data_IF_243240291764
#
_entry.id   IF_243240291764
#
_cell.length_a   1.000
_cell.length_b   1.000
_cell.length_c   1.000
_cell.angle_alpha   90.00
_cell.angle_beta   90.00
_cell.angle_gamma   90.00
#
_symmetry.space_group_name_H-M   'P 1'
#
loop_
_entity.id
_entity.type
_entity.pdbx_description
1 polymer ?
#
# COMPACT_ATOMS: atom_id res chain seq x y z
N UNK A 1 -14.23 -3.24 -64.19
CA UNK A 1 -13.52 -4.28 -64.13
C UNK A 1 -15.15 -5.37 -64.13
N UNK A 2 -14.95 -6.11 -64.57
CA UNK A 2 -15.83 -7.14 -65.13
C UNK A 2 -16.16 -7.86 -63.79
N UNK A 3 -17.27 -8.58 -63.81
CA UNK A 3 -17.84 -9.08 -62.58
C UNK A 3 -16.70 -10.32 -62.00
N UNK A 4 -16.50 -11.48 -63.19
CA UNK A 4 -15.44 -12.34 -62.73
C UNK A 4 -14.52 -11.82 -62.00
N UNK A 5 -13.91 -10.43 -62.27
CA UNK A 5 -12.42 -10.10 -61.45
C UNK A 5 -13.17 -9.16 -60.38
N UNK A 6 -14.15 -8.83 -59.96
CA UNK A 6 -14.91 -8.50 -58.78
C UNK A 6 -15.08 -9.21 -57.92
N UNK A 7 -15.09 -10.72 -58.41
CA UNK A 7 -15.59 -11.73 -57.61
C UNK A 7 -14.30 -12.19 -56.60
N UNK A 8 -12.74 -12.27 -57.80
CA UNK A 8 -11.89 -12.37 -57.57
C UNK A 8 -11.14 -11.91 -56.92
N UNK A 9 -11.73 -10.46 -56.39
CA UNK A 9 -11.24 -9.36 -55.72
C UNK A 9 -11.64 -9.36 -54.33
N UNK A 10 -13.07 -10.29 -54.23
CA UNK A 10 -14.00 -9.85 -52.67
C UNK A 10 -13.26 -11.10 -52.34
N UNK A 11 -13.95 -12.07 -52.98
CA UNK A 11 -13.74 -14.08 -52.06
C UNK A 11 -12.15 -14.37 -52.80
N UNK A 12 -11.40 -14.09 -53.81
CA UNK A 12 -9.89 -14.43 -54.01
C UNK A 12 -9.21 -14.20 -52.84
N UNK A 13 -8.48 -15.14 -52.90
CA UNK A 13 -6.96 -14.77 -52.14
C UNK A 13 -5.86 -14.92 -52.80
N UNK A 14 -6.11 -14.12 -54.01
CA UNK A 14 -4.95 -14.17 -55.01
C UNK A 14 -4.38 -12.92 -55.40
N UNK A 15 -3.45 -12.56 -55.76
CA UNK A 15 -2.36 -11.56 -55.79
C UNK A 15 -3.48 -10.58 -57.08
N UNK A 16 -3.75 -9.50 -57.03
CA UNK A 16 -4.51 -8.76 -58.36
C UNK A 16 -3.71 -8.30 -59.07
N UNK A 17 -2.05 -8.36 -59.08
CA UNK A 17 -1.72 -8.17 -60.27
C UNK A 17 -0.74 -9.27 -60.87
N UNK A 18 -0.24 -10.06 -59.89
CA UNK A 18 0.50 -11.77 -60.26
C UNK A 18 -0.32 -12.31 -60.06
N UNK A 19 -1.00 -12.66 -59.82
CA UNK A 19 -2.11 -14.01 -59.35
C UNK A 19 -1.84 -15.01 -58.55
N UNK A 20 -0.79 -14.96 -57.87
CA UNK A 20 -0.22 -15.37 -56.53
C UNK A 20 -0.90 -15.60 -55.40
N UNK A 21 -1.07 -16.48 -55.10
CA UNK A 21 -1.79 -16.89 -53.76
C UNK A 21 -1.04 -15.48 -52.38
N UNK A 22 -2.04 -14.86 -51.85
CA UNK A 22 -1.38 -14.03 -50.79
C UNK A 22 -2.83 -14.08 -49.43
N UNK A 23 -2.02 -14.01 -48.33
CA UNK A 23 -2.54 -13.27 -46.97
C UNK A 23 -2.85 -11.81 -46.95
N UNK A 24 -2.39 -11.17 -47.67
CA UNK A 24 -2.76 -9.65 -47.65
C UNK A 24 -4.36 -9.50 -47.56
N UNK A 25 -5.05 -8.54 -47.21
CA UNK A 25 -6.20 -7.69 -47.32
C UNK A 25 -6.63 -7.54 -48.49
N UNK A 26 -7.44 -7.35 -48.74
CA UNK A 26 -7.86 -5.83 -50.42
C UNK A 26 -7.96 -4.65 -49.77
N UNK A 27 -7.68 -3.90 -50.53
CA UNK A 27 -7.27 -2.39 -50.62
C UNK A 27 -8.47 -2.23 -50.90
N UNK A 28 -9.21 -0.97 -50.14
CA UNK A 28 -11.23 -1.27 -50.86
C UNK A 28 -10.77 0.21 -51.14
N UNK A 29 -9.61 1.04 -51.51
CA UNK A 29 -9.31 2.31 -52.23
C UNK A 29 -8.75 1.81 -53.72
N UNK A 30 -7.76 1.45 -53.29
CA UNK A 30 -7.07 0.69 -54.62
C UNK A 30 -8.04 -0.13 -55.39
N UNK A 31 -8.25 -1.01 -54.85
CA UNK A 31 -9.42 -1.85 -55.61
C UNK A 31 -8.49 -3.20 -55.63
N UNK A 32 -7.43 -3.63 -54.91
CA UNK A 32 -6.13 -4.28 -55.05
C UNK A 32 -5.55 -5.32 -53.90
N UNK A 33 -5.64 -6.87 -54.29
CA UNK A 33 -4.62 -7.19 -53.16
C UNK A 33 -3.37 -7.37 -53.58
N UNK A 34 -2.64 -7.29 -53.01
CA UNK A 34 -1.41 -7.37 -52.81
C UNK A 34 -0.27 -8.46 -52.33
N UNK A 35 0.22 -9.37 -52.59
CA UNK A 35 0.96 -10.03 -52.37
C UNK A 35 2.78 -8.83 -51.80
N UNK A 36 3.46 -9.69 -51.16
CA UNK A 36 4.77 -9.10 -50.58
C UNK A 36 5.24 -8.32 -51.63
N UNK A 37 5.55 -9.25 -52.56
CA UNK A 37 6.62 -8.48 -53.82
C UNK A 37 5.50 -6.81 -54.40
N UNK A 38 4.48 -7.81 -55.30
CA UNK A 38 4.01 -6.92 -55.68
C UNK A 38 3.51 -5.46 -55.26
N UNK A 39 3.54 -5.43 -53.77
CA UNK A 39 3.41 -4.37 -52.82
C UNK A 39 4.78 -3.69 -52.79
N UNK A 40 5.91 -4.05 -52.82
CA UNK A 40 7.22 -3.29 -52.63
C UNK A 40 7.83 -2.87 -54.40
N UNK A 41 6.96 -3.41 -54.98
CA UNK A 41 7.39 -3.21 -56.44
C UNK A 41 6.14 -1.89 -57.04
N UNK A 42 5.35 -2.27 -56.96
CA UNK A 42 3.97 -1.50 -57.41
C UNK A 42 3.17 -0.23 -56.71
N UNK A 43 3.39 -0.41 -55.04
CA UNK A 43 2.97 0.96 -54.43
C UNK A 43 4.39 1.87 -54.32
N UNK A 44 3.54 3.33 -54.66
CA UNK A 44 4.42 4.00 -54.26
C UNK A 44 3.88 5.15 -52.76
N UNK A 45 4.99 5.33 -52.00
CA UNK A 45 4.26 6.08 -51.40
C UNK A 45 4.13 7.59 -51.72
N UNK A 46 3.07 8.29 -52.39
CA UNK A 46 2.78 9.48 -52.57
C UNK A 46 3.21 10.90 -52.11
N UNK A 47 3.17 10.72 -50.39
CA UNK A 47 4.13 11.89 -49.35
C UNK A 47 5.42 11.41 -49.69
N UNK A 48 6.35 11.13 -50.42
CA UNK A 48 7.50 11.16 -50.22
C UNK A 48 7.44 11.98 -51.56
N UNK A 49 6.87 12.03 -52.40
CA UNK A 49 7.29 12.87 -53.70
C UNK A 49 7.14 14.14 -54.06
N UNK A 50 8.81 14.31 -54.38
CA UNK A 50 8.23 15.99 -54.57
C UNK A 50 7.58 16.67 -55.53
N UNK A 51 6.91 15.77 -55.96
CA UNK A 51 6.01 16.72 -57.31
C UNK A 51 4.67 17.16 -56.70
N UNK A 52 4.81 18.37 -56.15
CA UNK A 52 3.88 19.06 -56.58
C UNK A 52 1.98 18.63 -56.41
N UNK A 53 2.30 18.73 -58.02
CA UNK A 53 0.90 18.38 -58.35
C UNK A 53 0.33 17.09 -58.25
N UNK A 54 0.84 16.01 -57.60
CA UNK A 54 0.15 14.70 -57.11
C UNK A 54 0.26 14.90 -55.42
N UNK A 55 0.81 16.17 -55.29
CA UNK A 55 0.31 16.45 -53.40
C UNK A 55 -0.57 17.60 -53.29
N UNK A 56 -0.87 18.28 -53.78
CA UNK A 56 -1.87 18.77 -53.74
C UNK A 56 -3.14 19.03 -54.04
N UNK A 57 -3.15 18.31 -55.32
CA UNK A 57 -4.11 18.05 -55.47
C UNK A 57 -4.91 15.98 -55.67
N UNK A 58 -3.94 15.55 -55.46
CA UNK A 58 -3.85 14.21 -54.71
C UNK A 58 -4.88 13.37 -56.36
N UNK A 59 -4.65 13.62 -57.55
CA UNK A 59 -5.49 13.60 -59.13
C UNK A 59 -5.41 11.54 -58.85
N UNK A 60 -4.63 10.88 -58.37
CA UNK A 60 -4.46 9.29 -57.69
C UNK A 60 -5.40 8.82 -57.54
N UNK A 61 -5.86 7.80 -57.31
CA UNK A 61 -6.38 6.80 -56.25
C UNK A 61 -5.58 6.49 -55.54
N UNK A 62 -5.71 6.73 -53.77
CA UNK A 62 -4.33 6.20 -52.76
C UNK A 62 -5.51 5.78 -52.18
N UNK A 63 -4.60 4.99 -50.98
CA UNK A 63 -5.28 4.39 -49.65
C UNK A 63 -4.09 4.63 -48.46
N UNK A 64 -5.07 4.97 -47.37
CA UNK A 64 -4.28 5.12 -46.00
C UNK A 64 -4.65 3.50 -45.38
N UNK A 65 -5.17 3.22 -45.98
CA UNK A 65 -5.40 1.80 -44.76
C UNK A 65 -4.04 0.30 -45.17
N UNK A 66 -3.03 0.49 -45.76
CA UNK A 66 -2.25 -0.01 -45.94
C UNK A 66 -1.33 -0.16 -45.07
N UNK A 67 -1.44 -1.04 -44.01
CA UNK A 67 -1.03 -1.42 -43.04
C UNK A 67 0.33 -2.37 -43.06
N UNK A 68 1.37 -1.37 -43.91
CA UNK A 68 2.59 -2.44 -44.16
C UNK A 68 3.72 -1.41 -43.69
N UNK A 69 4.51 -2.93 -42.79
CA UNK A 69 5.53 -2.26 -42.46
C UNK A 69 6.66 -1.56 -43.82
N UNK A 70 6.96 -0.86 -44.00
CA UNK A 70 7.43 -0.47 -45.57
C UNK A 70 8.83 -0.57 -45.05
N UNK A 71 10.10 -1.18 -45.39
CA UNK A 71 11.58 -0.99 -44.93
C UNK A 71 11.58 0.04 -45.27
N UNK A 72 10.46 1.22 -45.65
CA UNK A 72 11.41 2.87 -45.45
C UNK A 72 11.59 3.29 -44.35
N UNK A 73 12.17 4.32 -44.28
CA UNK A 73 13.03 5.48 -43.55
C UNK A 73 12.14 5.32 -42.33
N UNK A 74 12.51 5.68 -40.52
CA UNK A 74 11.11 5.70 -40.20
C UNK A 74 10.30 7.51 -40.12
N UNK A 75 9.14 7.08 -40.09
CA UNK A 75 8.19 7.93 -40.05
C UNK A 75 8.12 9.00 -39.29
N UNK A 76 7.82 10.33 -39.18
CA UNK A 76 7.70 11.44 -38.42
C UNK A 76 6.36 11.00 -37.14
N UNK A 77 6.36 10.34 -36.04
CA UNK A 77 5.93 10.16 -35.18
C UNK A 77 4.33 10.49 -35.74
N UNK A 78 2.93 10.05 -36.22
CA UNK A 78 1.71 10.59 -36.16
C UNK A 78 1.78 10.62 -38.17
N UNK A 79 2.97 10.60 -39.07
CA UNK A 79 2.33 10.89 -40.17
C UNK A 79 2.00 9.32 -40.55
N UNK A 80 0.43 9.15 -41.32
CA UNK A 80 -0.14 8.07 -42.13
C UNK A 80 0.17 8.04 -43.68
N UNK A 81 1.34 7.35 -44.05
CA UNK A 81 1.74 7.56 -45.08
C UNK A 81 0.74 6.93 -46.08
N UNK A 82 0.51 7.60 -47.52
CA UNK A 82 -0.47 7.98 -48.23
C UNK A 82 0.38 6.94 -49.62
N UNK A 83 -0.89 6.02 -50.23
CA UNK A 83 0.01 4.77 -51.13
C UNK A 83 -0.82 4.94 -52.23
N UNK A 84 -0.43 4.96 -53.36
CA UNK A 84 -0.69 4.84 -54.71
C UNK A 84 -0.45 3.88 -56.08
N UNK A 85 -1.19 3.19 -56.60
CA UNK A 85 -0.35 2.20 -57.65
C UNK A 85 0.69 2.99 -58.32
N UNK A 86 1.76 1.97 -59.02
CA UNK A 86 2.42 2.65 -59.70
C UNK A 86 1.94 2.64 -60.74
N UNK A 87 1.60 2.37 -61.72
CA UNK A 87 1.03 2.20 -62.93
C UNK A 87 -0.59 3.39 -63.01
N UNK A 88 -1.21 3.63 -62.00
CA UNK A 88 -2.18 4.41 -61.97
C UNK A 88 -1.38 6.31 -61.91
N UNK A 89 -0.47 6.43 -61.29
CA UNK A 89 0.52 7.36 -61.16
C UNK A 89 1.40 7.78 -62.27
N UNK A 90 1.67 6.30 -62.90
CA UNK A 90 2.31 7.09 -64.17
C UNK A 90 1.20 7.48 -65.45
N UNK A 91 0.45 6.69 -65.63
CA UNK A 91 -1.42 7.17 -66.32
C UNK A 91 -1.17 8.19 -66.10
N UNK A 92 -1.64 9.11 -64.96
CA UNK A 92 -1.80 10.62 -64.54
C UNK A 92 -0.68 11.06 -64.87
N UNK A 93 0.83 11.21 -64.74
CA UNK A 93 1.46 11.90 -65.73
C UNK A 93 1.92 11.95 -66.57
N UNK A 94 1.67 10.97 -67.57
CA UNK A 94 1.56 10.82 -68.83
C UNK A 94 0.73 11.06 -69.48
N UNK A 95 -0.90 11.23 -68.88
CA UNK A 95 -1.98 12.18 -69.74
C UNK A 95 -1.60 13.43 -69.74
N UNK A 96 -1.07 14.01 -68.35
CA UNK A 96 -0.65 15.59 -68.15
C UNK A 96 0.43 16.18 -69.08
N UNK A 97 1.50 15.19 -69.06
CA UNK A 97 2.35 15.17 -70.05
C UNK A 97 1.97 15.74 -71.66
N UNK A 98 1.25 14.80 -71.83
CA UNK A 98 0.27 15.17 -73.44
C UNK A 98 -0.58 16.14 -73.30
N UNK A 99 -1.13 16.99 -72.41
CA UNK A 99 -1.62 18.00 -72.74
C UNK A 99 -0.77 19.41 -72.61
N UNK A 100 0.53 19.51 -71.78
CA UNK A 100 1.19 20.45 -71.72
C UNK A 100 1.79 20.28 -72.64
N UNK A 101 2.24 19.68 -73.41
CA UNK A 101 2.88 19.25 -74.87
C UNK A 101 1.77 19.90 -75.82
N UNK A 102 0.58 19.96 -75.96
CA UNK A 102 -0.36 20.98 -76.37
C UNK A 102 -0.42 22.38 -76.75
N UNK A 103 0.40 22.81 -75.57
CA UNK A 103 0.32 24.63 -75.27
C UNK A 103 -1.01 24.67 -74.75
N UNK A 104 -1.84 24.24 -74.29
CA UNK A 104 -3.69 24.02 -74.12
C UNK A 104 -3.58 24.23 -72.73
N UNK A 105 -3.58 24.82 -72.17
CA UNK A 105 -3.79 25.40 -70.78
C UNK A 105 -5.09 25.11 -70.47
N UNK A 106 -6.03 25.56 -71.02
CA UNK A 106 -7.28 25.05 -70.97
C UNK A 106 -7.52 23.85 -70.69
N UNK A 107 -7.31 23.09 -71.61
CA UNK A 107 -7.52 21.41 -71.79
C UNK A 107 -6.76 20.87 -70.63
N UNK A 108 -5.92 21.04 -69.88
CA UNK A 108 -4.71 20.59 -68.84
C UNK A 108 -5.83 20.92 -67.62
N UNK A 109 -6.65 22.31 -67.48
CA UNK A 109 -7.40 22.43 -66.13
C UNK A 109 -8.66 21.88 -66.48
N UNK A 110 -9.47 21.66 -67.94
CA UNK A 110 -11.03 20.83 -67.56
C UNK A 110 -10.51 19.08 -67.31
N UNK A 111 -9.50 18.57 -67.67
CA UNK A 111 -8.90 17.24 -67.29
C UNK A 111 -8.39 17.20 -65.78
N UNK A 112 -7.68 18.10 -65.28
CA UNK A 112 -7.34 18.32 -64.05
C UNK A 112 -8.86 17.99 -62.63
N UNK A 113 -9.70 18.77 -63.56
CA UNK A 113 -11.27 19.08 -62.70
C UNK A 113 -12.29 18.12 -63.13
N UNK A 114 -11.87 17.20 -63.92
CA UNK A 114 -12.55 16.37 -64.56
C UNK A 114 -12.26 14.86 -63.30
N UNK A 115 -10.97 14.84 -63.32
CA UNK A 115 -10.16 13.92 -62.89
C UNK A 115 -10.39 13.64 -61.32
N UNK A 116 -9.83 15.53 -60.99
CA UNK A 116 -10.79 15.77 -59.39
C UNK A 116 -11.90 15.26 -59.17
N UNK A 117 -12.87 15.08 -59.73
CA UNK A 117 -14.28 14.84 -59.46
C UNK A 117 -14.15 13.34 -59.72
N UNK A 118 -13.76 12.83 -60.36
CA UNK A 118 -13.26 11.24 -60.92
C UNK A 118 -12.82 10.71 -59.55
N UNK A 119 -11.93 10.95 -58.66
CA UNK A 119 -11.15 10.64 -58.09
C UNK A 119 -12.04 10.87 -56.74
N UNK A 120 -12.55 12.11 -56.81
CA UNK A 120 -13.43 12.74 -55.43
C UNK A 120 -14.20 11.33 -55.46
N UNK A 121 -15.47 11.03 -56.83
CA UNK A 121 -16.41 10.02 -57.01
C UNK A 121 -16.55 8.73 -56.50
N UNK A 122 -15.20 7.95 -57.12
CA UNK A 122 -14.52 6.96 -56.56
C UNK A 122 -13.99 6.91 -55.42
N UNK A 123 -13.09 7.49 -54.84
CA UNK A 123 -13.19 8.16 -53.13
C UNK A 123 -13.99 8.93 -52.03
N UNK A 124 -15.06 9.32 -52.72
CA UNK A 124 -15.48 10.18 -51.56
C UNK A 124 -17.60 9.39 -51.80
N UNK A 125 -17.68 9.22 -52.82
CA UNK A 125 -19.18 8.50 -53.24
C UNK A 125 -19.76 7.48 -52.55
N UNK A 126 -19.49 6.88 -53.21
CA UNK A 126 -19.84 4.89 -52.85
C UNK A 126 -18.70 4.26 -52.59
N UNK A 127 -17.65 3.39 -54.22
CA UNK A 127 -17.59 2.46 -53.95
C UNK A 127 -16.63 1.81 -53.11
N UNK A 128 -15.33 2.95 -52.65
CA UNK A 128 -14.36 2.69 -51.76
C UNK A 128 -14.82 2.24 -50.65
N UNK A 129 -15.16 3.38 -49.93
CA UNK A 129 -16.20 3.71 -48.36
C UNK A 129 -17.05 2.65 -48.20
N UNK A 130 -18.11 2.36 -48.89
CA UNK A 130 -19.29 0.90 -49.40
C UNK A 130 -17.96 -0.39 -49.66
N UNK A 131 -17.27 -0.24 -49.91
CA UNK A 131 -16.52 -1.61 -50.16
C UNK A 131 -16.00 -1.68 -48.44
N UNK A 132 -15.06 -0.55 -47.82
CA UNK A 132 -14.78 -0.55 -46.65
C UNK A 132 -15.79 -1.03 -45.70
N UNK A 133 -17.14 -0.47 -45.74
CA UNK A 133 -18.12 -0.76 -44.94
C UNK A 133 -18.64 -2.28 -45.08
N UNK A 134 -18.63 -2.34 -45.94
CA UNK A 134 -18.78 -4.10 -46.20
C UNK A 134 -17.75 -5.12 -45.84
N UNK A 135 -16.56 -4.50 -46.20
CA UNK A 135 -15.52 -5.50 -45.17
C UNK A 135 -15.47 -5.30 -43.64
N UNK A 136 -15.05 -4.16 -43.62
CA UNK A 136 -15.77 -3.79 -41.14
C UNK A 136 -17.19 -4.81 -41.47
N UNK A 137 -18.07 -4.83 -41.98
CA UNK A 137 -19.58 -5.29 -41.40
C UNK A 137 -19.20 -7.20 -41.40
N UNK A 138 -18.30 -7.59 -42.66
CA UNK A 138 -17.92 -9.12 -42.94
C UNK A 138 -17.24 -9.52 -41.73
N UNK A 139 -16.42 -8.78 -41.45
CA UNK A 139 -15.22 -8.65 -40.38
C UNK A 139 -16.10 -8.46 -38.93
N UNK A 140 -17.03 -7.76 -38.79
CA UNK A 140 -17.34 -7.61 -37.09
C UNK A 140 -18.44 -8.88 -36.87
N UNK A 141 -19.44 -9.31 -38.21
CA UNK A 141 -20.28 -9.96 -38.10
C UNK A 141 -19.32 -11.70 -37.66
N UNK A 142 -18.11 -11.92 -38.18
CA UNK A 142 -17.73 -13.34 -38.48
C UNK A 142 -17.39 -13.14 -36.89
N UNK A 143 -16.43 -11.89 -36.60
CA UNK A 143 -16.19 -12.18 -34.81
C UNK A 143 -17.26 -12.14 -33.72
N UNK A 144 -18.83 -11.77 -34.36
CA UNK A 144 -19.44 -11.86 -33.47
C UNK A 144 -20.15 -13.59 -33.52
N UNK A 145 -20.22 -14.08 -34.70
CA UNK A 145 -20.09 -15.61 -34.77
C UNK A 145 -19.13 -16.61 -34.23
N UNK A 146 -17.94 -15.87 -34.25
CA UNK A 146 -16.92 -16.89 -33.40
C UNK A 146 -17.09 -16.14 -31.62
N UNK A 147 -17.83 -15.41 -31.19
CA UNK A 147 -18.26 -15.00 -30.32
C UNK A 147 -19.09 -15.95 -29.38
N UNK A 148 -20.40 -16.00 -30.33
CA UNK A 148 -21.31 -16.71 -30.25
C UNK A 148 -20.69 -18.61 -30.11
N UNK A 149 -20.14 -18.84 -30.69
CA UNK A 149 -19.73 -19.90 -30.42
C UNK A 149 -18.60 -20.40 -29.50
N UNK A 150 -18.14 -19.24 -29.07
CA UNK A 150 -17.37 -19.42 -27.52
C UNK A 150 -18.21 -19.27 -26.57
N UNK A 151 -19.45 -18.70 -26.63
CA UNK A 151 -20.56 -18.26 -25.40
C UNK A 151 -21.36 -19.83 -25.62
N UNK A 152 -21.77 -20.57 -26.39
CA UNK A 152 -22.27 -21.39 -26.58
C UNK A 152 -21.38 -22.50 -26.25
N UNK A 153 -20.01 -22.78 -26.37
CA UNK A 153 -18.99 -23.67 -25.62
C UNK A 153 -18.99 -23.60 -24.02
N UNK A 154 -18.96 -22.41 -23.74
CA UNK A 154 -18.89 -22.20 -22.28
C UNK A 154 -19.78 -22.77 -21.64
N UNK A 155 -21.23 -22.33 -22.05
CA UNK A 155 -22.29 -22.46 -21.73
C UNK A 155 -22.72 -24.42 -21.81
N UNK A 156 -22.05 -25.08 -22.56
CA UNK A 156 -22.32 -26.55 -23.06
C UNK A 156 -20.86 -27.21 -21.95
N UNK A 157 -19.62 -26.22 -21.69
CA UNK A 157 -18.52 -26.90 -20.68
C UNK A 157 -19.75 -26.97 -19.30
N UNK A 158 -19.83 -25.90 -18.80
CA UNK A 158 -20.53 -25.43 -17.60
C UNK A 158 -21.76 -26.45 -17.18
N UNK A 159 -22.48 -26.45 -18.18
CA UNK A 159 -23.77 -27.60 -17.90
C UNK A 159 -23.39 -28.39 -17.61
N UNK A 160 -22.09 -29.28 -18.51
CA UNK A 160 -21.56 -30.92 -17.69
C UNK A 160 -20.57 -31.01 -17.10
N UNK A 161 -20.00 -29.70 -16.65
CA UNK A 161 -19.65 -29.49 -15.67
C UNK A 161 -20.30 -29.70 -13.99
N UNK A 162 -21.54 -29.07 -14.06
CA UNK A 162 -22.54 -28.99 -12.88
C UNK A 162 -23.08 -30.47 -12.89
N UNK A 163 -23.13 -31.07 -14.55
CA UNK A 163 -23.54 -32.64 -14.27
C UNK A 163 -22.41 -34.02 -13.40
N UNK A 164 -21.20 -33.14 -13.76
CA UNK A 164 -20.34 -34.05 -12.68
C UNK A 164 -20.08 -33.28 -11.11
N UNK A 165 -21.24 -32.48 -10.76
CA UNK A 165 -20.91 -32.43 -9.48
C UNK A 165 -19.93 -31.02 -9.13
N UNK A 166 -19.24 -30.46 -9.65
CA UNK A 166 -18.86 -29.00 -9.93
C UNK A 166 -19.61 -27.69 -9.45
N UNK A 167 -19.16 -26.56 -9.01
CA UNK A 167 -19.95 -25.58 -8.74
C UNK A 167 -19.04 -24.52 -8.91
N UNK A 168 -20.23 -23.23 -9.39
CA UNK A 168 -19.71 -22.04 -9.53
C UNK A 168 -18.44 -21.75 -8.84
N UNK A 169 -18.67 -21.42 -7.19
CA UNK A 169 -17.59 -21.71 -6.86
C UNK A 169 -15.79 -22.32 -7.18
N UNK A 170 -16.03 -23.45 -8.00
CA UNK A 170 -15.22 -24.34 -8.01
C UNK A 170 -14.65 -23.75 -8.96
N UNK A 171 -15.00 -22.32 -10.19
CA UNK A 171 -14.90 -21.96 -11.37
C UNK A 171 -13.61 -20.93 -11.12
N UNK A 172 -12.04 -21.16 -11.45
CA UNK A 172 -11.07 -20.50 -11.28
C UNK A 172 -11.22 -19.00 -11.29
N UNK A 173 -10.84 -18.29 -10.19
CA UNK A 173 -10.59 -16.88 -10.14
C UNK A 173 -8.99 -17.04 -10.19
N UNK A 174 -8.26 -17.44 -11.99
CA UNK A 174 -6.90 -17.23 -11.44
C UNK A 174 -6.29 -15.96 -11.87
N UNK A 175 -5.66 -15.69 -10.78
CA UNK A 175 -4.43 -14.45 -11.62
C UNK A 175 -3.40 -15.41 -12.72
N UNK A 176 -2.90 -14.22 -13.90
CA UNK A 176 -2.03 -15.79 -15.14
C UNK A 176 -0.99 -16.12 -13.79
N UNK A 177 -0.50 -17.32 -14.54
CA UNK A 177 -1.21 -17.66 -16.13
C UNK A 177 -2.18 -18.53 -16.01
N UNK A 178 -2.84 -19.05 -14.14
CA UNK A 178 -3.85 -19.83 -14.95
C UNK A 178 -5.22 -19.72 -15.58
N UNK A 179 -5.73 -18.47 -15.19
CA UNK A 179 -6.20 -17.64 -16.18
C UNK A 179 -6.30 -17.98 -18.25
N UNK A 180 -4.69 -18.11 -18.64
CA UNK A 180 -4.40 -18.78 -19.53
C UNK A 180 -5.01 -19.82 -20.70
N UNK A 181 -4.55 -20.92 -19.43
CA UNK A 181 -4.65 -22.09 -19.77
C UNK A 181 -6.12 -22.52 -19.54
N UNK A 182 -6.84 -21.79 -18.67
CA UNK A 182 -8.59 -21.89 -18.74
C UNK A 182 -9.16 -21.73 -20.05
N UNK A 183 -8.92 -20.62 -20.08
CA UNK A 183 -9.40 -19.51 -21.24
C UNK A 183 -9.26 -20.30 -22.35
N UNK A 184 -7.99 -20.94 -22.86
CA UNK A 184 -7.47 -21.14 -24.16
C UNK A 184 -8.29 -22.76 -24.17
N UNK A 185 -8.67 -23.44 -22.88
CA UNK A 185 -9.72 -24.77 -23.29
C UNK A 185 -11.43 -24.21 -23.57
N UNK A 186 -11.64 -23.03 -22.98
CA UNK A 186 -13.02 -23.00 -22.76
C UNK A 186 -13.47 -21.78 -23.73
N UNK A 187 -11.99 -20.86 -24.41
CA UNK A 187 -12.86 -20.01 -25.17
C UNK A 187 -12.62 -20.13 -26.48
N UNK A 188 -12.13 -20.95 -27.19
CA UNK A 188 -11.80 -21.79 -27.96
C UNK A 188 -13.31 -21.85 -28.97
N UNK A 189 -13.15 -21.54 -30.62
CA UNK A 189 -14.64 -20.84 -31.61
C UNK A 189 -14.73 -22.18 -32.39
N UNK A 190 -14.67 -23.25 -31.20
CA UNK A 190 -14.92 -25.24 -32.49
C UNK A 190 -15.94 -25.62 -31.59
N UNK A 191 -16.78 -26.20 -32.07
CA UNK A 191 -17.95 -26.94 -31.81
C UNK A 191 -17.46 -28.17 -30.54
N UNK A 192 -17.65 -28.39 -29.50
CA UNK A 192 -17.38 -29.22 -28.39
C UNK A 192 -17.91 -30.43 -28.59
N UNK A 193 -17.35 -31.21 -29.65
CA UNK A 193 -17.52 -32.66 -29.79
C UNK A 193 -17.28 -33.64 -28.18
N UNK A 194 -18.08 -34.68 -28.92
CA UNK A 194 -18.12 -35.67 -27.59
C UNK A 194 -15.97 -36.16 -27.13
N UNK A 195 -15.25 -36.02 -28.39
CA UNK A 195 -13.98 -36.51 -28.47
C UNK A 195 -13.35 -35.39 -27.85
N UNK A 196 -13.55 -33.84 -28.35
CA UNK A 196 -12.91 -32.83 -27.57
C UNK A 196 -13.15 -32.79 -26.40
N UNK A 197 -14.26 -32.89 -25.81
CA UNK A 197 -14.89 -33.09 -24.37
C UNK A 197 -13.78 -33.78 -23.48
N UNK A 198 -13.74 -35.28 -24.08
CA UNK A 198 -12.79 -36.45 -22.98
C UNK A 198 -11.24 -35.91 -22.46
N UNK A 199 -11.27 -35.13 -24.29
CA UNK A 199 -9.74 -34.62 -24.09
C UNK A 199 -9.40 -33.61 -23.25
N UNK A 200 -9.97 -32.36 -23.17
CA UNK A 200 -10.26 -30.78 -22.08
C UNK A 200 -10.46 -31.67 -20.98
N UNK A 201 -11.85 -32.43 -20.66
CA UNK A 201 -12.45 -32.78 -19.42
C UNK A 201 -11.13 -33.09 -18.56
N UNK A 202 -10.40 -33.90 -18.93
CA UNK A 202 -9.02 -34.04 -17.67
C UNK A 202 -8.23 -32.57 -17.72
N UNK A 203 -8.16 -32.14 -18.53
CA UNK A 203 -7.20 -30.71 -17.99
C UNK A 203 -8.30 -29.62 -17.18
N UNK A 204 -9.29 -29.69 -17.36
CA UNK A 204 -9.99 -28.83 -16.46
C UNK A 204 -10.23 -29.23 -14.81
N UNK A 205 -10.56 -30.88 -14.81
CA UNK A 205 -10.37 -31.25 -13.76
C UNK A 205 -8.77 -31.05 -13.08
N UNK A 206 -8.22 -30.99 -13.35
CA UNK A 206 -6.76 -30.87 -12.74
C UNK A 206 -6.87 -29.21 -12.48
N UNK A 207 -7.53 -28.66 -13.38
CA UNK A 207 -7.48 -26.80 -13.03
C UNK A 207 -8.35 -26.58 -11.58
N UNK A 208 -9.20 -27.41 -12.06
CA UNK A 208 -10.90 -27.16 -10.97
C UNK A 208 -10.10 -27.24 -9.23
N UNK A 209 -9.34 -28.94 -9.69
CA UNK A 209 -9.13 -29.52 -8.32
C UNK A 209 -7.86 -28.31 -7.43
N UNK A 210 -7.09 -28.11 -8.60
CA UNK A 210 -6.21 -26.73 -8.28
C UNK A 210 -6.53 -25.75 -7.35
N UNK A 211 -7.77 -25.42 -8.38
CA UNK A 211 -8.24 -24.20 -7.93
C UNK A 211 -8.93 -24.37 -6.33
N UNK A 212 -9.82 -25.32 -6.10
CA UNK A 212 -10.72 -25.93 -5.08
C UNK A 212 -9.63 -25.62 -3.79
N UNK A 213 -8.35 -26.79 -3.64
CA UNK A 213 -7.06 -26.55 -2.84
C UNK A 213 -7.00 -25.19 -2.83
N UNK A 214 -6.70 -24.53 -3.83
CA UNK A 214 -6.49 -22.54 -3.26
C UNK A 214 -7.30 -21.98 -2.61
N UNK A 215 -9.07 -22.09 -3.13
CA UNK A 215 -9.62 -21.61 -2.26
C UNK A 215 -10.21 -22.29 -1.17
N UNK A 216 -9.70 -23.08 -0.56
CA UNK A 216 -9.55 -23.91 1.14
C UNK A 216 -9.23 -23.37 1.82
N UNK A 217 -7.44 -23.15 1.01
CA UNK A 217 -6.22 -22.25 1.52
C UNK A 217 -6.60 -20.88 2.37
N UNK A 218 -6.90 -20.17 1.02
CA UNK A 218 -7.36 -18.93 0.98
C UNK A 218 -9.09 -18.65 2.13
N UNK A 219 -9.63 -19.68 2.37
CA UNK A 219 -10.66 -19.78 3.50
C UNK A 219 -10.06 -20.12 4.51
N UNK A 220 -9.37 -20.84 4.77
CA UNK A 220 -8.55 -21.23 5.89
C UNK A 220 -7.77 -20.16 6.46
N UNK A 221 -6.98 -19.39 5.32
CA UNK A 221 -6.45 -18.26 5.74
C UNK A 221 -7.54 -16.92 6.20
N UNK A 222 -8.37 -17.02 5.69
CA UNK A 222 -9.70 -15.86 5.89
C UNK A 222 -10.02 -15.76 7.53
N UNK A 223 -10.22 -17.24 7.49
CA UNK A 223 -11.01 -17.48 9.01
C UNK A 223 -9.95 -17.64 10.25
N UNK A 224 -8.56 -18.12 9.39
CA UNK A 224 -7.08 -17.72 11.05
C UNK A 224 -6.88 -16.03 10.95
N UNK A 225 -7.42 -15.53 10.14
CA UNK A 225 -7.58 -13.68 9.79
C UNK A 225 -8.57 -12.93 11.00
N UNK A 226 -9.78 -13.71 10.86
CA UNK A 226 -10.65 -13.23 11.38
C UNK A 226 -10.95 -14.04 13.33
N UNK A 227 -10.14 -14.83 12.96
CA UNK A 227 -9.64 -15.51 14.40
C UNK A 227 -8.68 -14.34 15.37
N UNK A 228 -7.63 -14.37 14.42
CA UNK A 228 -6.54 -13.32 14.77
C UNK A 228 -7.24 -11.43 15.29
N UNK A 229 -7.91 -11.20 14.23
CA UNK A 229 -8.82 -9.81 14.48
C UNK A 229 -9.44 -10.27 15.71
N UNK A 230 -10.37 -11.21 16.35
CA UNK A 230 -10.95 -11.08 17.02
C UNK A 230 -10.37 -11.24 18.38
N UNK A 231 -9.12 -11.86 18.85
CA UNK A 231 -8.09 -11.97 19.49
C UNK A 231 -7.54 -10.48 19.74
N UNK A 232 -7.21 -9.75 18.52
CA UNK A 232 -6.57 -8.41 19.06
C UNK A 232 -7.70 -7.81 19.41
N UNK A 233 -8.85 -7.77 19.12
CA UNK A 233 -10.15 -6.97 19.58
C UNK A 233 -10.60 -7.04 21.03
N UNK A 234 -10.29 -8.21 21.45
CA UNK A 234 -10.13 -8.49 22.61
C UNK A 234 -9.13 -8.19 23.62
N UNK A 235 -8.28 -8.45 23.00
CA UNK A 235 -7.03 -7.83 23.77
C UNK A 235 -6.73 -6.05 24.00
N UNK A 236 -7.03 -5.73 22.88
CA UNK A 236 -7.26 -4.25 23.17
C UNK A 236 -8.41 -3.79 24.26
N UNK A 237 -9.53 -4.58 23.88
CA UNK A 237 -10.74 -4.48 25.16
C UNK A 237 -10.01 -4.86 26.41
N UNK A 238 -9.63 -5.71 26.31
CA UNK A 238 -8.51 -6.20 27.85
C UNK A 238 -7.52 -4.81 28.12
N UNK A 239 -6.51 -3.91 27.17
CA UNK A 239 -6.00 -3.06 27.37
C UNK A 239 -6.45 -1.66 27.72
N UNK A 240 -7.77 -1.20 27.10
CA UNK A 240 -8.85 -0.35 27.44
C UNK A 240 -9.72 -0.88 29.36
N UNK A 241 -10.29 -2.07 29.55
CA UNK A 241 -10.46 -2.03 30.78
C UNK A 241 -9.66 -2.14 31.90
N UNK A 242 -8.23 -2.90 32.00
CA UNK A 242 -7.39 -3.09 32.84
C UNK A 242 -6.62 -1.62 32.51
N UNK A 243 -6.56 -0.82 31.75
CA UNK A 243 -6.34 0.56 31.75
C UNK A 243 -7.10 1.32 32.31
N UNK A 244 -7.23 1.88 33.50
CA UNK A 244 -8.41 3.04 34.06
C UNK A 244 -7.28 4.04 33.50
N UNK A 245 -7.90 4.43 32.16
CA UNK A 245 -7.90 5.38 31.33
C UNK A 245 -9.00 6.50 32.34
N UNK A 246 -8.29 7.23 33.42
CA UNK A 246 -8.28 8.06 33.85
C UNK A 246 -7.91 9.49 32.76
N UNK A 247 -9.13 10.14 31.79
CA UNK A 247 -9.09 10.95 31.09
C UNK A 247 -7.48 11.98 32.02
N UNK A 248 -6.41 12.71 31.94
CA UNK A 248 -5.53 13.77 32.31
C UNK A 248 -5.87 14.96 31.13
N UNK A 249 -6.84 15.12 31.22
CA UNK A 249 -6.93 16.77 31.14
C UNK A 249 -5.61 17.11 31.47
N UNK A 250 -4.66 18.11 30.98
CA UNK A 250 -3.46 18.93 30.81
C UNK A 250 -2.14 18.55 31.14
N UNK A 251 -2.25 18.29 29.39
CA UNK A 251 -0.78 18.57 28.79
C UNK A 251 -1.18 18.34 27.50
N UNK A 252 -1.14 18.68 26.87
CA UNK A 252 -1.41 18.96 25.26
C UNK A 252 -0.67 18.04 24.58
N UNK A 253 0.51 17.50 24.50
CA UNK A 253 1.47 17.04 23.55
C UNK A 253 1.85 15.55 24.04
N UNK A 254 1.52 14.87 24.56
CA UNK A 254 2.12 13.72 25.14
C UNK A 254 1.38 12.95 26.00
N UNK A 255 0.45 11.82 25.33
CA UNK A 255 -0.55 10.72 25.79
C UNK A 255 0.32 10.01 25.88
N UNK A 256 0.68 9.45 27.48
CA UNK A 256 1.52 8.28 28.25
C UNK A 256 0.77 7.45 28.24
N UNK A 257 0.70 6.11 27.92
CA UNK A 257 -0.18 4.87 27.96
C UNK A 257 1.15 4.37 28.72
N UNK A 258 0.24 3.16 29.93
CA UNK A 258 0.75 2.08 30.99
C UNK A 258 1.63 1.26 30.07
N UNK A 259 2.65 0.99 30.09
CA UNK A 259 3.52 -0.04 29.36
C UNK A 259 2.63 -1.54 29.20
N UNK A 260 2.09 -1.46 28.12
CA UNK A 260 1.29 -2.83 27.17
C UNK A 260 2.12 -3.70 26.57
N UNK A 261 2.05 -4.71 26.80
CA UNK A 261 3.15 -5.73 25.88
C UNK A 261 2.70 -5.01 24.54
N UNK A 262 3.66 -5.50 23.48
CA UNK A 262 2.77 -5.43 22.07
C UNK A 262 1.63 -6.15 21.91
N UNK A 263 0.42 -6.47 20.85
CA UNK A 263 -0.30 -6.97 20.60
C UNK A 263 0.27 -8.37 20.27
N UNK A 264 1.24 -8.14 19.08
CA UNK A 264 1.86 -9.24 18.36
C UNK A 264 2.75 -9.98 18.99
N UNK A 265 3.51 -9.86 20.01
CA UNK A 265 4.08 -10.45 21.41
C UNK A 265 3.01 -11.15 21.91
N UNK A 266 2.12 -10.37 22.26
CA UNK A 266 0.78 -11.62 23.26
C UNK A 266 0.37 -12.30 22.76
N UNK A 267 0.48 -12.17 21.24
CA UNK A 267 -0.41 -13.23 20.54
C UNK A 267 0.49 -14.85 20.57
N UNK A 268 1.99 -14.28 20.97
CA UNK A 268 2.63 -15.48 20.44
C UNK A 268 3.02 -16.40 21.73
N UNK A 269 2.02 -15.53 23.42
CA UNK A 269 2.07 -16.87 24.18
C UNK A 269 1.37 -18.03 24.38
N UNK A 270 1.86 -18.71 25.10
CA UNK A 270 1.29 -20.38 24.93
C UNK A 270 -0.25 -20.39 25.09
N UNK A 271 -0.80 -19.36 25.95
CA UNK A 271 -2.34 -19.65 26.13
C UNK A 271 -3.06 -18.56 24.98
N UNK A 272 -2.50 -17.95 23.87
CA UNK A 272 -3.24 -17.61 22.71
C UNK A 272 -2.96 -17.95 21.91
N UNK A 273 -1.88 -18.56 21.32
CA UNK A 273 -0.96 -19.05 20.04
C UNK A 273 -1.68 -20.11 19.38
N UNK A 274 -2.15 -20.73 20.54
CA UNK A 274 -2.88 -22.41 19.95
C UNK A 274 -4.59 -21.89 18.91
N UNK A 275 -4.50 -20.60 19.82
CA UNK A 275 -6.57 -20.45 19.27
C UNK A 275 -6.37 -19.63 18.42
N UNK A 276 -5.30 -19.12 17.57
CA UNK A 276 -5.37 -18.39 16.08
C UNK A 276 -5.38 -19.84 14.75
N UNK A 277 -4.27 -21.05 15.25
CA UNK A 277 -4.09 -22.07 13.98
C UNK A 277 -5.20 -23.24 14.60
N UNK A 278 -6.13 -23.26 15.49
CA UNK A 278 -6.97 -24.18 15.64
C UNK A 278 -7.82 -24.39 14.95
N UNK A 279 -8.65 -24.88 13.78
CA UNK A 279 -10.19 -24.86 13.16
C UNK A 279 -11.32 -24.74 14.11
N UNK A 280 -11.72 -23.72 14.87
CA UNK A 280 -12.77 -23.35 15.64
C UNK A 280 -13.43 -22.13 15.47
N UNK A 281 -14.69 -22.38 15.44
CA UNK A 281 -15.31 -20.97 15.00
C UNK A 281 -14.70 -19.46 15.88
N UNK A 282 -15.20 -18.23 15.84
CA UNK A 282 -14.84 -17.17 15.92
C UNK A 282 -15.71 -16.68 17.49
N UNK A 283 -16.70 -17.53 17.63
CA UNK A 283 -17.76 -17.50 19.02
C UNK A 283 -16.89 -18.63 19.84
N UNK A 284 -16.65 -19.93 19.44
CA UNK A 284 -15.49 -20.89 20.36
C UNK A 284 -14.01 -19.95 21.17
N UNK A 285 -13.78 -19.31 19.79
CA UNK A 285 -12.31 -18.71 20.44
C UNK A 285 -12.57 -17.56 21.56
N UNK A 286 -13.62 -17.01 21.35
CA UNK A 286 -14.31 -15.67 22.19
C UNK A 286 -14.28 -16.35 23.58
N UNK A 287 -14.90 -17.42 23.49
CA UNK A 287 -15.62 -18.75 24.55
C UNK A 287 -14.22 -18.99 25.38
N UNK A 288 -13.29 -19.20 24.31
CA UNK A 288 -11.84 -19.83 25.41
C UNK A 288 -11.14 -18.58 25.60
N UNK A 289 -10.81 -17.40 24.92
CA UNK A 289 -10.37 -16.35 25.44
C UNK A 289 -11.06 -15.64 26.91
N UNK A 290 -12.10 -15.67 27.16
CA UNK A 290 -12.82 -15.39 28.30
C UNK A 290 -12.19 -16.67 29.61
N UNK A 291 -12.47 -17.84 29.20
CA UNK A 291 -11.91 -18.73 30.13
C UNK A 291 -10.55 -18.58 30.34
N UNK A 292 -9.34 -18.11 29.50
CA UNK A 292 -7.93 -18.17 29.87
C UNK A 292 -7.65 -16.27 30.02
N UNK A 293 -8.79 -16.02 30.76
CA UNK A 293 -8.32 -14.32 30.81
C UNK A 293 -7.65 -14.53 31.55
N UNK A 294 -7.47 -15.19 33.26
CA UNK A 294 -6.80 -15.05 34.24
C UNK A 294 -5.33 -15.74 34.05
N UNK A 295 -5.27 -16.73 33.17
CA UNK A 295 -3.43 -16.80 32.72
C UNK A 295 -3.17 -15.57 31.70
N UNK A 296 -3.98 -15.06 30.90
CA UNK A 296 -3.26 -14.00 30.09
C UNK A 296 -2.92 -12.83 30.97
N UNK A 297 -4.02 -12.24 32.30
CA UNK A 297 -3.68 -11.63 33.12
C UNK A 297 -2.35 -11.37 33.40
N UNK A 298 -2.27 -12.77 34.23
CA UNK A 298 -0.66 -13.44 35.13
C UNK A 298 -0.04 -12.99 34.02
N UNK A 299 -0.35 -13.33 33.01
CA UNK A 299 1.08 -13.46 31.79
C UNK A 299 1.26 -11.55 31.63
N UNK A 300 0.64 -10.85 31.49
CA UNK A 300 0.85 -9.72 31.52
C UNK A 300 1.32 -9.01 33.05
N UNK A 301 0.93 -9.55 34.18
CA UNK A 301 1.79 -9.32 34.92
C UNK A 301 3.32 -9.35 35.14
N UNK A 302 3.65 -10.67 35.09
CA UNK A 302 4.83 -11.52 35.22
C UNK A 302 5.77 -10.78 33.73
N UNK A 303 5.00 -10.32 32.67
CA UNK A 303 5.89 -9.48 31.50
C UNK A 303 6.06 -8.30 32.31
N UNK A 304 5.30 -7.34 33.21
CA UNK A 304 5.48 -5.78 33.71
C UNK A 304 6.40 -6.08 34.63
N UNK A 305 6.79 -7.23 35.93
CA UNK A 305 7.39 -7.55 36.11
C UNK A 305 8.64 -7.99 35.92
N UNK A 306 8.89 -8.81 35.26
CA UNK A 306 10.32 -8.36 34.21
C UNK A 306 10.91 -7.34 33.54
N UNK A 307 9.98 -6.93 33.23
CA UNK A 307 10.36 -5.19 32.15
C UNK A 307 10.91 -4.58 33.79
N UNK A 308 10.13 -4.18 35.26
CA UNK A 308 10.59 -3.60 35.70
C UNK A 308 11.60 -4.43 36.60
N UNK A 309 12.09 -5.25 36.39
CA UNK A 309 13.64 -6.13 36.87
C UNK A 309 14.72 -5.65 35.66
N UNK A 310 14.63 -5.73 34.50
CA UNK A 310 15.61 -5.46 33.55
C UNK A 310 15.92 -4.01 33.50
N UNK A 311 14.88 -2.88 34.24
CA UNK A 311 14.80 -1.50 34.24
C UNK A 311 15.39 -0.97 35.45
N UNK A 312 15.72 -1.89 36.86
CA UNK A 312 16.41 -2.14 37.59
C UNK A 312 17.75 -2.77 37.59
N UNK A 313 17.95 -3.50 36.93
CA UNK A 313 19.66 -3.95 36.61
C UNK A 313 20.00 -2.98 36.08
N UNK A 314 19.55 -2.38 34.69
CA UNK A 314 20.12 -1.11 33.69
C UNK A 314 20.40 0.28 34.52
N UNK A 315 19.44 0.35 36.11
CA UNK A 315 19.85 1.26 36.84
C UNK A 315 21.05 1.01 38.11
N UNK A 316 21.42 -0.19 37.84
CA UNK A 316 22.20 -0.70 39.02
C UNK A 316 23.12 -0.74 38.76
N UNK A 317 23.51 -1.04 37.23
CA UNK A 317 24.85 -0.95 36.66
C UNK A 317 25.37 0.20 36.28
N UNK A 318 24.66 1.46 36.63
CA UNK A 318 24.95 2.72 36.55
C UNK A 318 25.77 3.36 37.79
N UNK A 319 26.64 2.78 38.37
CA UNK A 319 27.67 3.67 39.33
C UNK A 319 26.82 4.00 40.35
N UNK A 320 25.28 4.07 41.12
CA UNK A 320 24.72 4.07 41.98
C UNK A 320 25.09 3.20 43.39
N UNK A 321 24.71 3.67 44.50
CA UNK A 321 25.00 3.11 45.52
C UNK A 321 24.17 1.96 46.17
N UNK A 322 24.45 1.05 46.25
CA UNK A 322 23.57 -0.72 46.62
C UNK A 322 22.72 -0.33 47.37
N UNK A 323 21.46 -0.49 46.73
CA UNK A 323 20.08 0.14 46.74
C UNK A 323 19.67 -0.75 47.31
N UNK A 324 20.28 -2.14 47.65
CA UNK A 324 19.49 -3.32 47.99
C UNK A 324 19.08 -3.94 48.93
N UNK A 325 19.81 -2.89 49.89
CA UNK A 325 19.71 -3.11 51.73
C UNK A 325 18.74 -1.91 51.98
N UNK A 326 18.45 -1.14 51.06
CA UNK A 326 17.03 -0.32 51.90
C UNK A 326 15.23 -1.03 51.92
N UNK A 327 15.45 -1.11 53.27
CA UNK A 327 13.66 -1.12 53.51
C UNK A 327 13.26 0.41 53.14
N UNK A 328 12.75 0.39 51.60
CA UNK A 328 11.96 1.51 51.14
C UNK A 328 10.37 1.18 51.40
N UNK A 329 9.93 1.60 52.36
CA UNK A 329 8.75 1.46 52.66
C UNK A 329 8.37 2.93 52.11
N UNK A 330 7.88 2.98 50.76
CA UNK A 330 7.62 4.30 50.19
C UNK A 330 5.97 4.26 50.14
N UNK A 331 5.62 5.58 50.62
CA UNK A 331 3.70 6.33 50.71
C UNK A 331 4.29 7.33 50.27
N UNK A 332 3.47 6.95 48.51
CA UNK A 332 3.46 8.17 47.91
C UNK A 332 1.91 8.33 48.15
N UNK A 333 2.28 10.02 48.41
CA UNK A 333 0.87 11.06 49.19
C UNK A 333 0.57 11.76 47.55
N UNK A 334 -0.39 11.39 46.67
CA UNK A 334 -0.80 11.86 45.43
C UNK A 334 -2.00 12.98 45.97
N UNK A 335 -2.01 14.39 45.43
CA UNK A 335 -2.89 15.61 46.24
C UNK A 335 -4.43 14.82 46.18
N UNK A 336 -4.73 14.43 45.31
CA UNK A 336 -6.19 13.99 44.44
C UNK A 336 -6.37 12.28 45.08
N UNK A 337 -5.80 11.35 45.18
CA UNK A 337 -5.98 9.85 45.02
C UNK A 337 -6.03 8.95 46.70
N UNK A 338 -6.73 8.28 46.95
CA UNK A 338 -7.30 7.66 48.11
C UNK A 338 -5.68 6.59 48.37
N UNK A 339 -4.88 6.98 49.42
CA UNK A 339 -3.69 6.13 50.07
C UNK A 339 -4.34 4.47 49.65
N UNK A 340 -3.45 3.55 48.62
CA UNK A 340 -3.82 2.72 48.69
C UNK A 340 -3.21 1.70 47.63
N UNK A 341 -2.20 2.31 46.75
CA UNK A 341 -2.09 1.71 45.86
C UNK A 341 -0.52 1.02 45.93
N UNK A 342 -1.02 -0.48 45.97
CA UNK A 342 -0.16 -1.85 46.17
C UNK A 342 1.15 -1.53 45.41
N UNK A 343 2.08 -0.65 45.30
CA UNK A 343 2.64 -0.66 44.17
C UNK A 343 3.99 -2.13 44.88
N UNK A 344 4.48 -2.41 43.62
CA UNK A 344 5.69 -3.66 43.85
C UNK A 344 6.68 -3.23 44.12
N UNK A 345 7.58 -4.04 45.28
CA UNK A 345 8.93 -3.90 45.69
C UNK A 345 9.69 -2.71 44.82
N UNK A 346 9.73 -3.61 43.54
CA UNK A 346 10.93 -3.09 42.30
C UNK A 346 10.07 -1.85 42.35
N UNK A 347 9.05 -1.26 41.80
CA UNK A 347 8.44 0.02 41.04
C UNK A 347 8.36 0.98 42.68
N UNK A 348 8.11 0.80 43.82
CA UNK A 348 8.69 1.44 44.97
C UNK A 348 10.06 2.12 45.14
N UNK A 349 11.13 1.08 44.66
CA UNK A 349 12.51 1.18 44.47
C UNK A 349 12.78 2.40 43.50
N UNK A 350 12.01 2.40 42.44
CA UNK A 350 12.17 3.06 41.07
C UNK A 350 11.56 4.40 41.39
N UNK A 351 10.92 4.84 42.45
CA UNK A 351 10.41 5.87 42.82
C UNK A 351 10.98 6.32 43.75
N UNK A 352 12.19 5.81 44.45
CA UNK A 352 13.08 5.97 45.28
C UNK A 352 14.12 7.58 45.12
N UNK A 353 14.26 8.42 45.50
CA UNK A 353 14.93 10.10 45.43
C UNK A 353 16.34 9.48 45.09
N UNK A 354 16.84 8.23 46.15
CA UNK A 354 17.79 7.67 45.73
C UNK A 354 18.23 6.97 43.89
N UNK A 355 17.65 6.91 43.91
CA UNK A 355 17.63 6.36 41.98
C UNK A 355 17.93 7.79 41.41
N UNK A 356 17.64 8.74 41.86
CA UNK A 356 17.92 9.85 40.69
C UNK A 356 19.20 10.88 41.02
N UNK A 357 19.37 10.91 42.51
CA UNK A 357 20.54 11.08 42.97
C UNK A 357 21.41 10.52 43.88
N UNK A 358 22.69 10.20 43.30
CA UNK A 358 23.55 10.54 44.16
C UNK A 358 24.57 11.36 44.40
N UNK A 359 24.68 11.13 45.80
CA UNK A 359 26.14 12.27 46.72
C UNK A 359 27.36 11.92 45.76
N UNK A 360 27.81 13.11 45.20
CA UNK A 360 29.30 13.24 45.06
C UNK A 360 30.43 12.45 45.60
N UNK A 361 31.21 11.49 45.51
CA UNK A 361 32.30 10.90 46.43
C UNK A 361 33.32 11.67 47.69
N UNK A 362 33.26 12.67 47.13
CA UNK A 362 33.78 14.21 47.94
C UNK A 362 33.13 14.45 49.10
N UNK A 363 31.55 14.78 48.70
CA UNK A 363 30.78 14.90 49.54
C UNK A 363 30.20 13.94 50.83
N UNK A 364 29.88 12.68 49.92
CA UNK A 364 29.86 11.37 50.93
C UNK A 364 31.07 11.19 51.80
N UNK A 365 32.15 11.52 51.51
CA UNK A 365 33.38 11.33 52.55
C UNK A 365 33.30 12.07 53.75
N UNK A 366 32.78 13.53 53.19
CA UNK A 366 32.76 14.69 54.51
C UNK A 366 31.52 14.36 55.14
N UNK A 367 30.39 14.11 54.48
CA UNK A 367 29.25 13.58 55.24
C UNK A 367 29.60 12.41 56.50
N UNK A 368 30.42 11.26 56.13
CA UNK A 368 30.78 10.42 56.91
C UNK A 368 32.01 10.67 58.43
N UNK A 369 32.63 11.62 57.81
CA UNK A 369 34.03 12.26 58.53
C UNK A 369 32.97 13.30 59.93
N UNK A 370 31.70 13.74 59.71
CA UNK A 370 30.51 14.36 60.33
C UNK A 370 30.57 13.99 61.38
N UNK A 371 30.49 12.79 61.11
CA UNK A 371 29.44 11.78 62.57
C UNK A 371 28.35 11.53 62.80
N UNK A 372 27.48 11.90 61.39
CA UNK A 372 26.39 11.72 60.87
C UNK A 372 26.67 9.89 60.49
N UNK A 373 26.65 9.13 61.15
CA UNK A 373 26.81 7.35 61.46
C UNK A 373 25.18 6.95 61.37
N UNK A 374 24.49 6.25 59.89
CA UNK A 374 23.37 5.22 60.49
C UNK A 374 22.07 5.45 60.73
N UNK A 375 21.65 6.59 61.56
CA UNK A 375 19.92 6.53 61.40
C UNK A 375 19.63 6.82 60.01
N UNK A 376 18.83 6.23 59.36
CA UNK A 376 18.17 6.71 57.86
C UNK A 376 17.43 7.50 57.79
N UNK A 377 17.42 8.95 58.42
CA UNK A 377 16.80 10.18 58.19
C UNK A 377 17.27 11.27 57.75
N UNK A 378 17.93 11.28 56.22
CA UNK A 378 18.06 11.78 55.11
C UNK A 378 17.18 11.65 54.35
N UNK A 379 15.71 13.27 54.73
CA UNK A 379 15.02 13.61 53.85
C UNK A 379 15.44 13.71 52.40
N UNK A 380 15.63 13.23 51.69
CA UNK A 380 16.11 13.50 50.08
C UNK A 380 14.55 13.90 49.38
N UNK A 381 15.21 15.07 49.02
CA UNK A 381 14.29 16.02 48.37
C UNK A 381 14.55 16.07 46.84
N UNK A 382 13.29 16.73 46.16
CA UNK A 382 13.20 16.83 44.42
C UNK A 382 13.27 18.38 44.86
N UNK A 383 14.95 18.81 44.11
CA UNK A 383 14.73 20.50 44.89
C UNK A 383 13.72 20.99 43.82
N UNK A 384 13.79 20.91 42.13
CA UNK A 384 13.41 21.23 41.24
C UNK A 384 11.49 20.90 41.21
N UNK A 385 11.15 20.71 42.36
CA UNK A 385 9.48 20.70 42.45
C UNK A 385 9.14 21.19 43.61
N UNK A 386 9.56 22.23 44.25
CA UNK A 386 9.53 23.64 44.78
C UNK A 386 9.64 24.68 43.90
N UNK A 387 8.53 25.19 43.73
CA UNK A 387 8.20 26.60 43.16
C UNK A 387 9.10 27.78 43.57
N UNK A 388 8.93 29.00 42.80
CA UNK A 388 10.07 30.15 43.66
C UNK A 388 9.04 31.04 44.95
N UNK A 389 7.84 30.80 45.15
CA UNK A 389 7.41 31.02 46.42
C UNK A 389 7.93 30.77 47.50
N UNK A 390 8.64 30.19 48.07
CA UNK A 390 9.19 29.76 48.82
C UNK A 390 10.47 30.08 49.78
N UNK A 391 11.38 31.39 48.62
CA UNK A 391 11.91 32.01 49.20
C UNK A 391 11.82 33.08 50.29
N UNK A 392 10.45 33.51 50.94
CA UNK A 392 10.07 34.18 51.48
C UNK A 392 9.83 33.70 53.12
N UNK A 393 9.42 32.37 53.00
CA UNK A 393 9.88 31.61 54.40
C UNK A 393 10.99 31.21 54.77
N UNK A 394 11.92 31.82 54.30
CA UNK A 394 13.09 31.75 54.97
C UNK A 394 14.00 32.81 55.77
N UNK A 395 13.28 34.44 55.40
CA UNK A 395 13.19 35.35 56.31
C UNK A 395 12.88 35.25 57.77
N UNK A 396 11.77 35.03 57.33
CA UNK A 396 11.16 34.89 58.86
C UNK A 396 12.13 33.92 59.91
N UNK A 397 12.27 32.87 59.65
CA UNK A 397 13.30 31.77 60.27
C UNK A 397 14.91 31.76 60.27
N UNK A 398 15.24 32.51 59.24
CA UNK A 398 17.02 32.24 59.19
C UNK A 398 17.90 32.45 61.15
N UNK A 399 16.77 32.93 61.48
CA UNK A 399 17.58 33.06 63.04
C UNK A 399 17.61 31.88 64.14
N UNK A 400 16.46 31.26 63.85
CA UNK A 400 16.27 30.03 64.28
C UNK A 400 16.90 28.48 64.18
N UNK A 401 17.53 28.61 63.19
CA UNK A 401 18.83 27.39 63.13
C UNK A 401 19.80 28.05 61.53
N UNK A 402 20.82 28.22 61.82
CA UNK A 402 21.64 28.85 60.98
C UNK A 402 22.22 28.11 60.03
N UNK A 403 21.58 26.31 60.06
CA UNK A 403 22.25 25.47 59.07
C UNK A 403 20.96 25.12 57.95
N UNK A 404 20.34 25.68 57.45
CA UNK A 404 18.95 25.52 56.78
C UNK A 404 18.77 26.26 55.81
N UNK A 405 19.82 27.34 55.36
CA UNK A 405 19.32 28.08 54.21
C UNK A 405 20.37 27.52 53.26
N UNK A 406 21.50 27.22 53.48
CA UNK A 406 22.33 26.57 52.43
C UNK A 406 22.58 25.25 52.27
N UNK A 407 21.19 24.01 52.26
CA UNK A 407 21.71 23.21 51.48
C UNK A 407 21.87 23.17 50.03
N UNK A 408 23.39 23.70 50.14
CA UNK A 408 24.43 23.65 48.83
C UNK A 408 23.86 21.96 48.01
N UNK A 409 23.23 22.10 47.14
CA UNK A 409 23.16 20.91 46.13
C UNK A 409 24.44 20.45 45.28
N UNK A 410 25.61 21.20 45.58
CA UNK A 410 26.68 21.14 44.91
C UNK A 410 27.05 19.92 45.04
N UNK A 411 27.20 18.88 46.14
CA UNK A 411 27.45 17.44 46.42
C UNK A 411 26.41 16.54 45.68
N UNK A 412 25.40 16.92 45.22
CA UNK A 412 24.70 15.79 44.56
C UNK A 412 24.93 15.47 42.92
N UNK A 413 25.19 14.29 42.52
CA UNK A 413 25.15 14.12 40.86
C UNK A 413 24.04 13.36 40.59
N UNK A 414 23.34 14.35 39.61
CA UNK A 414 22.03 14.02 39.51
C UNK A 414 22.40 12.86 37.98
N UNK A 415 21.52 11.67 38.48
CA UNK A 415 21.24 10.70 37.44
C UNK A 415 20.40 10.92 36.18
N UNK A 416 20.90 11.79 35.06
CA UNK A 416 19.89 12.35 34.44
C UNK A 416 19.04 11.37 33.52
N UNK A 417 19.63 9.34 33.38
CA UNK A 417 18.86 8.70 32.70
C UNK A 417 17.97 8.21 33.44
N UNK A 418 18.17 7.92 35.16
CA UNK A 418 17.44 7.28 35.91
C UNK A 418 16.31 8.19 36.41
N UNK A 419 16.39 9.77 36.05
CA UNK A 419 15.52 10.61 36.54
C UNK A 419 14.40 10.93 35.25
N UNK A 420 15.10 10.51 34.19
CA UNK A 420 14.56 10.06 32.36
C UNK A 420 13.55 9.25 33.03
N UNK A 421 13.46 7.85 33.36
CA UNK A 421 13.18 6.60 33.83
C UNK A 421 12.16 7.37 34.38
N UNK A 422 12.83 7.27 36.01
CA UNK A 422 11.51 8.21 37.23
C UNK A 422 10.60 9.01 36.73
N UNK A 423 11.08 10.14 36.08
CA UNK A 423 9.85 10.87 35.49
C UNK A 423 8.66 9.99 34.89
N UNK A 424 9.27 9.40 33.65
CA UNK A 424 8.56 8.45 32.93
C UNK A 424 7.77 7.85 33.61
N UNK A 425 8.47 7.38 34.44
CA UNK A 425 7.35 6.26 35.34
C UNK A 425 6.16 6.44 36.05
N UNK A 426 6.79 7.61 36.88
CA UNK A 426 5.69 8.99 37.67
C UNK A 426 4.30 8.79 36.58
N UNK A 427 5.09 9.38 35.45
CA UNK A 427 4.09 9.55 34.62
C UNK A 427 3.04 8.76 34.25
N UNK A 428 3.58 7.78 34.01
CA UNK A 428 2.93 6.33 33.42
C UNK A 428 1.71 5.64 34.59
N UNK A 429 2.44 5.76 35.79
CA UNK A 429 1.62 5.62 37.39
C UNK A 429 0.15 6.69 37.62
N UNK A 430 0.03 7.79 36.50
CA UNK A 430 -0.70 9.08 37.06
C UNK A 430 -0.41 10.14 37.96
N UNK A 431 0.76 10.02 38.59
CA UNK A 431 0.99 10.61 39.57
C UNK A 431 1.97 11.62 39.00
N UNK A 432 1.30 12.51 38.70
CA UNK A 432 2.08 13.67 37.39
C UNK A 432 2.62 14.91 38.20
N UNK A 433 2.23 15.05 39.85
CA UNK A 433 2.65 16.05 41.08
C UNK A 433 2.86 14.95 42.02
N UNK A 434 3.99 14.26 41.99
CA UNK A 434 4.73 13.93 43.39
C UNK A 434 4.88 14.97 44.40
N UNK A 435 4.24 15.63 44.78
CA UNK A 435 4.72 16.48 45.56
C UNK A 435 5.43 16.29 46.74
N UNK A 436 5.32 15.01 46.91
CA UNK A 436 6.06 14.15 48.27
C UNK A 436 5.83 12.96 48.00
N UNK A 437 7.45 12.38 48.44
CA UNK A 437 7.58 11.15 48.34
C UNK A 437 8.30 11.16 49.63
N UNK A 438 7.67 10.21 50.65
CA UNK A 438 8.18 9.91 52.07
C UNK A 438 8.33 8.68 52.58
N UNK A 439 9.82 8.25 52.64
CA UNK A 439 10.13 7.52 53.44
C UNK A 439 9.57 7.41 54.85
N UNK A 440 9.50 6.09 55.33
CA UNK A 440 8.98 5.33 56.88
C UNK A 440 9.63 6.22 57.87
N UNK A 441 10.73 6.91 57.66
CA UNK A 441 11.21 7.28 59.04
C UNK A 441 10.44 8.46 59.59
N UNK A 442 9.20 9.39 59.06
CA UNK A 442 8.44 10.03 59.96
C UNK A 442 8.79 11.45 60.03
N UNK A 443 8.85 12.56 59.10
CA UNK A 443 8.73 13.85 59.00
C UNK A 443 7.43 13.92 57.82
N UNK A 444 6.39 14.69 57.90
CA UNK A 444 5.78 15.36 57.73
C UNK A 444 5.80 17.14 57.27
N UNK A 445 6.10 17.40 56.21
CA UNK A 445 5.91 18.88 55.71
C UNK A 445 4.80 18.75 54.21
N UNK A 446 3.40 20.01 54.83
CA UNK A 446 2.58 19.90 53.48
C UNK A 446 2.78 21.47 52.49
N UNK A 447 2.36 21.36 51.36
CA UNK A 447 2.56 22.34 50.55
C UNK A 447 1.21 22.39 49.65
N UNK A 448 0.61 23.23 48.96
CA UNK A 448 -0.59 23.56 47.89
C UNK A 448 -0.11 24.03 46.98
N UNK A 449 -0.17 23.70 45.55
CA UNK A 449 -1.05 24.49 44.62
C UNK A 449 -0.50 25.66 43.68
N UNK A 450 -0.37 25.74 42.64
CA UNK A 450 -0.03 26.51 41.66
C UNK A 450 -0.37 26.64 39.71
N UNK A 451 -0.80 27.53 39.23
CA UNK A 451 -1.78 27.48 38.14
C UNK A 451 -0.12 28.44 36.76
N UNK A 452 -0.47 27.91 35.95
CA UNK A 452 0.30 28.52 34.95
C UNK A 452 0.17 30.22 34.62
N UNK A 453 1.07 30.70 34.16
CA UNK A 453 1.14 31.94 33.66
C UNK A 453 2.63 32.60 32.54
N UNK A 454 2.54 32.11 31.52
CA UNK A 454 3.60 32.84 30.85
C UNK A 454 3.96 34.25 30.83
N UNK A 455 4.93 34.66 31.06
CA UNK A 455 5.43 35.86 30.63
C UNK A 455 6.61 35.59 29.26
N UNK A 456 6.04 35.46 27.84
CA UNK A 456 7.21 36.37 26.95
C UNK A 456 7.15 37.18 26.51
N UNK A 457 8.06 38.23 26.90
CA UNK A 457 8.64 39.69 25.98
C UNK A 457 9.55 40.05 27.00
N UNK A 458 10.97 40.56 26.32
CA UNK A 458 11.37 40.83 25.49
C UNK A 458 12.92 41.15 26.02
N UNK A 459 14.11 40.94 25.28
CA UNK A 459 14.80 41.98 24.22
C UNK A 459 16.01 41.81 23.63
N UNK A 460 16.37 42.66 22.63
CA UNK A 460 17.26 42.63 21.97
C UNK A 460 18.67 42.74 21.62
N UNK A 461 19.58 41.85 20.69
CA UNK A 461 20.91 42.56 20.51
C UNK A 461 20.29 42.66 18.44
N UNK A 462 20.67 43.80 18.11
CA UNK A 462 21.13 44.42 16.74
C UNK A 462 20.50 43.84 15.72
#
# INVERSE_FOLDING_TARGET
MSEPQHAVLMFGKVCTICGVSTRAKLDPFLHARLCSSCRDEHLIEISRWANPVLTEDVLVDHSKCIGVKVKSAPHPRGARPVFSLVQSVNEVLEKRERYFMDDDMSKTFEWRDARLLQVAELRKVRHGAQLKGLLDWVKASREGELDNMRKQRQDTIRERLYLLGWTDRDRPQFLPPGSTEWRALVDSPKPLTARIWNIILLKLVFLLERNRARLDEREKARRRHQRRFCINDFLDELYHSNHAIQPFALLEDYELKQLFPNIGFIITWECIADLSDQEITVEEVIEQLVARNDPILKGISDWNNKLDDELLEKLGESDMVDMRDVQVTVSVRASNIEPGWDLSKNQKILLHAGSVFSLDDEDRNRFFLLGYSRSGDISRYYPHLITDQYRFFSEKYANVCPFYTDIVLSGYKRNLLAEKVIKRFLDVIAIPDVTRITSSHGLSFSAWKMCCQDTRDEQHYI
#
